data_IF_802117302132
#
_entry.id   IF_802117302132
#
_cell.length_a   1.000
_cell.length_b   1.000
_cell.length_c   1.000
_cell.angle_alpha   90.00
_cell.angle_beta   90.00
_cell.angle_gamma   90.00
#
_symmetry.space_group_name_H-M   'P 1'
#
loop_
_entity.id
_entity.type
_entity.pdbx_description
1 polymer ?
#
# COMPACT_ATOMS: atom_id res chain seq x y z
N UNK A 1 6.57 8.03 13.06
CA UNK A 1 7.12 7.16 11.45
C UNK A 1 8.31 6.58 11.61
N UNK A 2 8.32 4.91 11.42
CA UNK A 2 9.28 4.28 11.46
C UNK A 2 11.04 5.11 10.71
N UNK A 3 11.97 5.26 11.56
CA UNK A 3 13.39 5.70 10.63
C UNK A 3 13.49 5.30 9.15
N UNK A 4 13.18 4.04 8.98
CA UNK A 4 13.46 3.52 8.13
C UNK A 4 12.63 3.64 6.78
N UNK A 5 11.24 4.18 7.01
CA UNK A 5 10.65 5.06 5.69
C UNK A 5 10.89 6.35 5.70
N UNK A 6 11.57 6.71 6.44
CA UNK A 6 12.23 8.25 6.39
C UNK A 6 13.16 8.11 5.37
N UNK A 7 14.11 7.03 5.74
CA UNK A 7 15.42 6.48 4.55
C UNK A 7 14.88 6.48 3.31
N UNK A 8 14.13 5.26 3.37
CA UNK A 8 13.59 4.95 1.85
C UNK A 8 12.57 6.50 1.08
N UNK A 9 11.99 7.02 1.53
CA UNK A 9 11.26 7.83 1.38
C UNK A 9 12.35 9.16 0.50
N UNK A 10 13.49 9.13 1.45
CA UNK A 10 15.08 10.31 1.06
C UNK A 10 15.35 9.81 -0.11
N UNK A 11 15.58 8.36 -0.26
CA UNK A 11 16.47 7.59 -1.21
C UNK A 11 15.58 8.05 -2.12
N UNK A 12 14.06 7.67 -2.25
CA UNK A 12 13.40 7.76 -3.56
C UNK A 12 13.15 9.16 -4.23
N UNK A 13 13.63 10.14 -3.40
CA UNK A 13 13.40 11.40 -3.49
C UNK A 13 15.00 12.21 -4.41
N UNK A 14 15.94 11.37 -4.26
CA UNK A 14 17.35 11.64 -4.19
C UNK A 14 16.76 11.46 -5.91
N UNK A 15 16.29 9.64 -5.59
CA UNK A 15 16.73 8.93 -7.48
C UNK A 15 15.47 10.01 -8.29
N UNK A 16 14.74 10.18 -7.89
CA UNK A 16 12.97 11.36 -8.92
C UNK A 16 14.26 12.28 -9.13
N UNK A 17 14.89 12.98 -8.17
CA UNK A 17 15.24 14.43 -8.10
C UNK A 17 16.34 14.57 -9.73
N UNK A 18 17.19 13.24 -9.25
CA UNK A 18 18.43 13.05 -9.93
C UNK A 18 17.58 12.36 -11.61
N UNK A 19 16.61 11.59 -11.65
CA UNK A 19 15.87 11.46 -12.95
C UNK A 19 15.97 12.29 -13.85
N UNK A 20 14.87 13.58 -13.06
CA UNK A 20 14.02 14.49 -13.37
C UNK A 20 15.41 15.56 -14.07
N UNK A 21 16.34 16.08 -13.08
CA UNK A 21 17.43 16.87 -13.97
C UNK A 21 17.76 16.26 -15.27
N UNK A 22 18.73 15.21 -14.90
CA UNK A 22 19.04 14.59 -16.19
C UNK A 22 18.02 14.14 -18.07
N UNK A 23 16.52 14.43 -17.51
CA UNK A 23 15.36 14.53 -18.36
C UNK A 23 14.99 15.70 -19.16
N UNK A 24 15.53 16.44 -18.34
CA UNK A 24 15.03 17.42 -18.43
C UNK A 24 16.46 18.20 -19.26
N UNK A 25 17.65 18.01 -18.87
CA UNK A 25 19.25 18.01 -19.85
C UNK A 25 18.70 17.34 -21.06
N UNK A 26 18.71 16.59 -21.12
CA UNK A 26 18.93 15.30 -22.52
C UNK A 26 17.42 16.11 -23.75
N UNK A 27 16.85 16.66 -22.58
CA UNK A 27 15.26 17.12 -23.65
C UNK A 27 15.97 18.07 -24.37
N UNK A 28 16.39 18.93 -23.65
CA UNK A 28 17.65 20.61 -24.04
C UNK A 28 18.55 20.14 -25.42
N UNK A 29 19.51 19.45 -25.21
CA UNK A 29 20.69 18.92 -25.65
C UNK A 29 19.45 18.32 -27.26
N UNK A 30 18.67 17.41 -27.05
CA UNK A 30 18.06 16.66 -28.50
C UNK A 30 17.17 17.74 -28.74
N UNK A 31 16.54 18.86 -28.42
CA UNK A 31 16.18 20.04 -28.93
C UNK A 31 17.29 20.83 -29.94
N UNK A 32 18.29 21.31 -28.79
CA UNK A 32 19.27 22.46 -29.89
C UNK A 32 19.59 21.02 -30.78
N UNK A 33 19.91 20.27 -30.96
CA UNK A 33 20.63 19.44 -32.58
C UNK A 33 19.47 19.84 -32.84
N UNK A 34 18.53 19.23 -32.93
CA UNK A 34 17.39 19.43 -34.05
C UNK A 34 17.11 20.82 -34.34
N UNK A 35 17.23 21.90 -33.70
CA UNK A 35 17.18 23.40 -33.74
C UNK A 35 18.32 23.75 -34.68
N UNK A 36 19.70 23.67 -34.44
CA UNK A 36 20.87 23.79 -35.37
C UNK A 36 21.13 22.96 -36.32
N UNK A 37 20.65 21.66 -36.78
CA UNK A 37 20.39 21.32 -38.04
C UNK A 37 19.41 21.93 -39.13
N UNK A 38 18.60 22.50 -38.19
CA UNK A 38 17.33 23.23 -39.17
C UNK A 38 17.69 24.35 -40.37
N UNK A 39 16.85 24.33 -41.55
CA UNK A 39 17.07 25.62 -42.27
C UNK A 39 16.87 26.30 -42.00
N UNK A 40 15.61 26.99 -41.47
CA UNK A 40 15.15 28.08 -40.80
C UNK A 40 13.97 27.46 -39.90
N UNK A 41 12.87 28.78 -39.12
CA UNK A 41 12.56 28.35 -37.95
C UNK A 41 13.22 27.62 -36.88
N UNK A 42 14.33 27.83 -36.62
CA UNK A 42 14.89 26.98 -36.01
C UNK A 42 14.37 26.91 -34.35
N UNK A 43 13.90 28.39 -33.83
CA UNK A 43 13.47 28.58 -32.53
C UNK A 43 12.26 27.75 -32.46
N UNK A 44 11.20 27.23 -33.83
CA UNK A 44 10.13 26.69 -33.50
C UNK A 44 10.40 25.29 -33.86
N UNK A 45 11.31 24.67 -34.50
CA UNK A 45 11.83 23.63 -34.23
C UNK A 45 12.58 23.24 -33.44
N UNK A 46 13.19 23.83 -32.51
CA UNK A 46 13.38 23.73 -31.05
C UNK A 46 12.70 23.59 -29.84
N UNK A 47 11.34 24.49 -29.88
CA UNK A 47 10.57 24.30 -28.90
C UNK A 47 9.65 23.04 -28.91
N UNK A 48 9.40 23.05 -30.27
CA UNK A 48 7.94 21.56 -31.02
C UNK A 48 9.51 20.63 -30.19
N UNK A 49 10.93 20.50 -30.77
CA UNK A 49 11.00 19.44 -30.08
C UNK A 49 11.15 19.40 -28.68
N UNK A 50 11.86 19.89 -28.05
CA UNK A 50 11.69 20.21 -26.36
C UNK A 50 10.15 19.72 -26.19
N UNK A 51 9.23 20.38 -25.72
CA UNK A 51 7.63 19.77 -25.52
C UNK A 51 7.46 18.35 -25.73
N UNK A 52 8.13 18.03 -27.52
CA UNK A 52 8.05 16.47 -27.57
C UNK A 52 8.55 15.62 -26.59
N UNK A 53 9.90 15.79 -26.75
CA UNK A 53 10.87 15.25 -25.43
C UNK A 53 10.59 15.61 -24.26
N UNK A 54 10.18 16.79 -23.78
CA UNK A 54 9.97 16.65 -21.83
C UNK A 54 8.45 15.37 -21.94
N UNK A 55 7.62 15.49 -23.06
CA UNK A 55 6.30 14.62 -22.87
C UNK A 55 6.54 13.58 -23.10
N UNK A 56 7.63 12.98 -23.62
CA UNK A 56 7.94 11.40 -23.60
C UNK A 56 8.26 11.33 -22.33
N UNK A 57 9.50 11.83 -21.95
CA UNK A 57 10.37 11.54 -20.66
C UNK A 57 9.44 11.68 -19.35
N UNK A 58 8.54 12.92 -19.46
CA UNK A 58 8.10 12.97 -18.05
C UNK A 58 6.52 12.53 -18.06
N UNK A 59 6.08 12.17 -18.97
CA UNK A 59 4.66 11.63 -19.27
C UNK A 59 4.08 11.04 -17.83
N UNK A 60 4.74 10.33 -16.97
CA UNK A 60 4.51 9.64 -15.93
C UNK A 60 5.13 9.77 -14.59
N UNK A 61 5.66 11.02 -14.53
CA UNK A 61 6.09 11.34 -13.00
C UNK A 61 5.28 12.67 -12.60
N UNK A 62 4.04 12.91 -12.67
CA UNK A 62 3.14 13.91 -12.34
C UNK A 62 3.26 15.61 -13.07
N UNK A 63 4.43 15.01 -13.73
CA UNK A 63 5.25 16.85 -14.29
C UNK A 63 4.11 17.20 -15.70
N UNK A 64 2.98 16.23 -15.87
CA UNK A 64 2.51 16.38 -17.69
C UNK A 64 1.56 18.14 -17.44
N UNK A 65 1.42 18.38 -16.56
CA UNK A 65 0.98 19.94 -16.22
C UNK A 65 1.86 20.89 -16.34
N UNK A 66 2.85 20.60 -16.44
CA UNK A 66 3.89 21.75 -16.46
C UNK A 66 4.20 21.68 -18.28
N UNK A 67 4.35 20.81 -18.81
CA UNK A 67 4.65 20.99 -20.50
C UNK A 67 3.53 21.52 -21.35
N UNK A 68 2.08 21.13 -20.63
CA UNK A 68 1.05 22.17 -21.41
C UNK A 68 1.29 23.41 -21.19
N UNK A 69 2.06 24.08 -19.82
CA UNK A 69 2.35 25.57 -20.14
C UNK A 69 3.55 26.04 -20.44
N UNK A 70 4.27 25.50 -21.22
CA UNK A 70 5.45 25.96 -22.19
C UNK A 70 4.69 27.05 -22.83
N UNK A 71 5.47 28.00 -23.35
CA UNK A 71 5.06 29.58 -23.93
C UNK A 71 5.23 28.70 -25.72
N UNK A 72 4.16 29.20 -26.05
CA UNK A 72 3.96 29.33 -27.88
C UNK A 72 4.72 29.89 -28.29
N UNK A 73 5.14 29.69 -29.23
CA UNK A 73 6.42 30.48 -30.38
C UNK A 73 5.61 31.09 -31.28
N UNK A 74 4.46 32.23 -30.81
CA UNK A 74 3.79 32.99 -31.39
C UNK A 74 4.70 34.43 -31.20
N UNK A 75 5.16 35.04 -32.16
CA UNK A 75 5.67 36.50 -32.29
C UNK A 75 7.12 36.26 -32.12
N UNK A 76 7.55 37.53 -32.17
CA UNK A 76 9.22 37.85 -32.19
C UNK A 76 9.77 37.63 -30.66
N UNK A 77 9.22 37.33 -29.56
CA UNK A 77 9.49 37.23 -28.15
C UNK A 77 10.77 36.15 -28.11
N UNK A 78 10.94 35.12 -28.93
CA UNK A 78 11.77 33.69 -28.92
C UNK A 78 12.51 33.32 -30.27
N UNK A 79 12.71 34.51 -30.96
CA UNK A 79 12.99 34.37 -32.57
C UNK A 79 14.26 34.62 -32.74
N UNK A 80 14.85 33.41 -32.52
CA UNK A 80 16.58 33.53 -32.69
C UNK A 80 17.15 32.88 -34.28
N UNK A 81 16.32 32.59 -35.01
CA UNK A 81 16.77 32.92 -36.29
C UNK A 81 17.53 33.46 -37.30
N UNK A 82 17.35 34.71 -37.10
CA UNK A 82 18.41 35.46 -37.75
C UNK A 82 20.40 35.66 -36.87
N UNK A 83 20.36 34.64 -35.93
CA UNK A 83 21.75 34.33 -35.04
C UNK A 83 21.91 33.24 -35.72
N UNK A 84 21.56 32.58 -36.63
CA UNK A 84 22.04 31.16 -37.37
C UNK A 84 22.26 29.89 -36.71
N UNK A 85 22.90 28.86 -37.21
CA UNK A 85 22.87 27.48 -36.29
C UNK A 85 23.53 27.54 -35.43
N UNK A 86 24.85 28.54 -35.12
CA UNK A 86 25.67 28.47 -33.62
C UNK A 86 25.23 28.86 -32.59
N UNK A 87 23.89 29.84 -32.62
CA UNK A 87 23.04 30.04 -31.37
C UNK A 87 22.55 29.01 -30.40
N UNK A 88 22.29 27.90 -31.39
CA UNK A 88 22.04 26.32 -30.71
C UNK A 88 23.14 25.13 -30.38
N UNK A 89 24.15 25.58 -30.78
CA UNK A 89 25.44 24.87 -30.30
C UNK A 89 26.09 24.76 -28.90
N UNK A 90 26.74 23.69 -28.91
CA UNK A 90 27.58 23.63 -27.52
C UNK A 90 28.71 24.62 -28.06
N UNK A 91 28.93 25.60 -27.18
CA UNK A 91 30.48 25.98 -27.55
C UNK A 91 31.57 26.03 -27.16
N UNK A 92 32.49 25.60 -27.70
CA UNK A 92 34.00 25.38 -27.57
C UNK A 92 34.66 26.50 -26.76
N UNK A 93 33.71 27.99 -26.63
CA UNK A 93 34.41 29.20 -26.11
C UNK A 93 33.39 29.47 -25.34
N UNK A 94 33.98 30.59 -24.16
CA UNK A 94 32.70 31.35 -24.08
C UNK A 94 31.94 32.81 -23.90
N UNK A 95 32.29 33.02 -25.19
CA UNK A 95 32.35 34.47 -26.54
C UNK A 95 31.18 34.35 -27.14
N UNK A 96 29.82 34.67 -26.58
CA UNK A 96 28.51 34.74 -27.39
C UNK A 96 27.39 33.97 -26.61
N UNK A 97 26.21 35.08 -26.48
CA UNK A 97 24.96 33.99 -25.82
C UNK A 97 24.72 32.45 -27.11
N UNK A 98 24.48 31.42 -26.19
CA UNK A 98 23.81 30.11 -26.42
C UNK A 98 22.69 29.65 -25.81
N UNK A 99 22.18 29.55 -26.75
CA UNK A 99 20.97 29.26 -25.84
C UNK A 99 20.63 27.93 -25.08
N UNK A 100 21.20 26.60 -25.71
CA UNK A 100 21.75 25.48 -25.18
C UNK A 100 22.28 25.98 -23.77
N UNK A 101 23.61 26.52 -23.75
CA UNK A 101 24.70 26.74 -22.79
C UNK A 101 23.57 27.67 -21.70
N UNK A 102 23.09 28.51 -22.15
CA UNK A 102 22.16 29.64 -21.47
C UNK A 102 21.22 28.13 -20.41
N UNK A 103 20.45 27.25 -20.89
CA UNK A 103 19.19 26.82 -20.15
C UNK A 103 19.70 25.30 -19.52
N UNK A 104 21.08 25.07 -19.56
CA UNK A 104 22.08 24.18 -19.45
C UNK A 104 22.50 25.03 -18.28
N UNK A 105 22.96 26.16 -17.67
CA UNK A 105 23.06 27.08 -16.65
C UNK A 105 22.24 26.95 -16.10
N UNK A 106 21.26 27.79 -16.30
CA UNK A 106 19.87 27.73 -15.77
C UNK A 106 19.47 26.52 -14.84
N UNK A 107 19.66 25.48 -15.54
CA UNK A 107 19.08 24.28 -15.05
C UNK A 107 19.80 23.55 -13.85
N UNK A 108 21.13 23.84 -14.16
CA UNK A 108 22.48 23.90 -13.07
C UNK A 108 22.10 24.45 -11.62
N UNK A 109 21.66 25.63 -12.03
CA UNK A 109 21.42 26.84 -10.50
C UNK A 109 19.88 25.96 -10.40
N UNK A 110 19.13 25.65 -10.71
CA UNK A 110 17.65 25.50 -10.13
C UNK A 110 17.87 23.49 -9.53
N UNK A 111 18.76 23.07 -10.27
CA UNK A 111 19.31 21.66 -9.35
C UNK A 111 19.93 21.56 -8.11
N UNK A 112 20.49 22.89 -7.66
CA UNK A 112 21.10 23.13 -6.04
C UNK A 112 19.62 23.91 -5.63
N UNK A 113 17.92 24.21 -6.37
CA UNK A 113 17.32 24.35 -5.12
C UNK A 113 16.35 23.32 -4.84
N UNK A 114 16.42 21.86 -5.52
CA UNK A 114 15.64 20.74 -5.51
C UNK A 114 16.19 19.94 -3.50
N UNK A 115 15.39 20.16 -3.03
CA UNK A 115 15.15 19.86 -1.99
C UNK A 115 14.13 18.81 -1.81
N UNK A 116 14.14 17.81 -0.57
CA UNK A 116 12.85 17.53 -0.36
C UNK A 116 11.77 18.47 0.09
N UNK A 117 10.58 18.47 -0.30
CA UNK A 117 9.66 19.27 -0.17
C UNK A 117 9.67 18.93 1.87
N UNK A 118 9.85 20.02 2.59
CA UNK A 118 9.75 20.12 4.15
C UNK A 118 8.32 20.21 4.83
N UNK A 119 7.69 20.61 3.57
CA UNK A 119 5.77 20.70 3.04
C UNK A 119 5.34 19.06 3.59
N UNK A 120 4.69 18.95 4.57
CA UNK A 120 3.92 17.46 4.73
C UNK A 120 2.25 18.01 4.05
N UNK A 121 1.99 17.67 2.77
CA UNK A 121 0.69 17.75 2.39
C UNK A 121 0.07 15.91 3.11
N UNK A 122 -1.20 16.35 3.53
CA UNK A 122 -1.98 15.27 3.82
C UNK A 122 -2.22 14.83 3.07
N UNK A 123 -3.40 15.45 2.00
CA UNK A 123 -3.35 14.77 0.46
C UNK A 123 -2.81 14.05 -0.17
N UNK A 124 -1.35 14.65 0.18
CA UNK A 124 0.02 13.47 -0.71
C UNK A 124 0.14 12.32 0.20
N UNK A 125 -0.01 12.46 1.23
CA UNK A 125 0.32 11.09 2.16
C UNK A 125 -0.80 10.21 2.13
N UNK A 126 -2.19 10.83 2.09
CA UNK A 126 -3.26 9.80 2.20
C UNK A 126 -3.35 9.32 0.62
N UNK A 127 -2.87 9.97 -0.52
CA UNK A 127 -3.01 8.95 -1.92
C UNK A 127 -1.86 8.23 -1.80
N UNK A 128 -0.38 8.37 -1.32
CA UNK A 128 0.35 7.37 -0.78
C UNK A 128 0.27 6.07 -0.58
N UNK A 129 -0.86 6.71 0.64
CA UNK A 129 -1.19 5.38 1.34
C UNK A 129 -2.41 4.81 0.05
N UNK A 130 -3.32 5.26 -0.19
CA UNK A 130 -4.04 5.35 -0.99
C UNK A 130 -3.14 3.90 -1.85
N UNK A 131 -2.26 4.03 -3.08
CA UNK A 131 -1.73 3.80 -3.32
C UNK A 131 -0.70 2.31 -2.87
N UNK A 132 -0.29 2.62 -1.88
CA UNK A 132 0.41 1.56 -1.24
C UNK A 132 -0.92 0.15 -0.77
N UNK A 133 -1.78 1.22 -0.41
CA UNK A 133 -3.09 -0.20 -0.01
C UNK A 133 -3.42 -0.94 -1.15
N UNK A 134 -3.61 -0.24 -2.26
CA UNK A 134 -3.87 -0.69 -3.45
C UNK A 134 -2.88 -1.94 -3.88
N UNK A 135 -1.58 -1.29 -3.63
CA UNK A 135 -0.52 -2.43 -5.15
C UNK A 135 0.10 -3.35 -3.56
N UNK A 136 0.69 -2.69 -2.58
CA UNK A 136 1.41 -3.70 -1.53
C UNK A 136 0.57 -4.71 -1.08
N UNK A 137 -0.38 -4.81 -0.89
CA UNK A 137 -1.07 -5.77 -0.93
C UNK A 137 -2.07 -6.54 -1.58
N UNK A 138 -1.70 -6.31 -3.15
CA UNK A 138 -2.23 -7.64 -4.07
C UNK A 138 -3.42 -7.48 -4.18
N UNK A 139 -4.00 -5.77 -4.40
CA UNK A 139 -5.40 -6.19 -4.66
C UNK A 139 -5.67 -6.08 -6.24
N UNK A 140 -4.53 -6.11 -6.83
CA UNK A 140 -4.81 -6.38 -8.39
C UNK A 140 -4.51 -8.08 -8.54
N UNK A 141 -4.26 -8.37 -7.81
CA UNK A 141 -4.42 -9.98 -7.70
C UNK A 141 -5.30 -10.74 -6.83
N UNK A 142 -6.46 -10.03 -6.08
CA UNK A 142 -7.91 -9.87 -5.41
C UNK A 142 -7.46 -10.14 -3.37
N UNK A 143 -6.32 -9.66 -3.69
CA UNK A 143 -5.83 -9.82 -1.92
C UNK A 143 -6.23 -8.33 -1.51
N UNK A 144 -7.56 -7.82 -0.82
CA UNK A 144 -7.53 -6.87 -0.23
C UNK A 144 -7.21 -6.94 0.99
N UNK A 145 -6.41 -5.91 1.73
CA UNK A 145 -6.04 -5.43 3.26
C UNK A 145 -7.24 -5.93 3.90
N UNK A 146 -7.23 -7.04 4.75
CA UNK A 146 -8.68 -7.27 5.80
C UNK A 146 -8.42 -6.25 7.01
N UNK A 147 -9.79 -5.59 7.52
CA UNK A 147 -9.77 -5.12 8.95
C UNK A 147 -8.76 -5.81 9.89
N UNK A 148 -8.78 -6.84 10.06
CA UNK A 148 -7.72 -7.53 11.19
C UNK A 148 -7.80 -7.28 12.41
N UNK A 149 -9.11 -5.90 13.01
CA UNK A 149 -9.78 -5.92 14.26
C UNK A 149 -10.14 -7.79 15.30
N UNK A 150 -9.57 -7.57 16.13
CA UNK A 150 -9.32 -9.17 16.26
C UNK A 150 -10.97 -9.64 17.37
N UNK A 151 -11.34 -10.09 16.89
CA UNK A 151 -12.89 -10.92 17.01
C UNK A 151 -12.73 -10.81 19.38
N UNK A 152 -13.42 -9.70 20.05
CA UNK A 152 -13.48 -9.56 21.60
C UNK A 152 -13.33 -10.88 22.12
N UNK A 153 -13.93 -12.07 21.60
CA UNK A 153 -14.10 -13.48 22.59
C UNK A 153 -12.94 -14.19 21.70
N UNK A 154 -12.68 -15.18 20.83
CA UNK A 154 -11.97 -15.92 20.32
C UNK A 154 -10.98 -15.09 19.82
N UNK A 155 -10.45 -13.39 19.39
CA UNK A 155 -9.47 -12.93 18.88
C UNK A 155 -8.68 -12.87 17.13
N UNK A 156 -9.75 -13.40 16.45
CA UNK A 156 -9.84 -14.11 15.31
C UNK A 156 -9.96 -12.82 15.10
N UNK A 157 -9.01 -12.48 13.85
CA UNK A 157 -9.09 -11.13 13.16
C UNK A 157 -10.29 -11.31 12.13
N UNK A 158 -10.51 -10.08 12.18
CA UNK A 158 -11.63 -9.40 10.93
C UNK A 158 -11.34 -9.63 10.22
N UNK A 159 -12.09 -10.31 8.61
CA UNK A 159 -11.84 -11.08 7.47
C UNK A 159 -12.36 -9.91 6.69
N UNK A 160 -13.09 -8.95 7.12
CA UNK A 160 -13.87 -7.69 5.88
C UNK A 160 -12.73 -7.07 5.84
N UNK A 161 -12.81 -5.76 4.80
CA UNK A 161 -11.88 -5.64 4.20
C UNK A 161 -11.86 -4.20 5.07
N UNK A 162 -10.56 -3.58 4.91
CA UNK A 162 -9.76 -2.10 5.61
C UNK A 162 -10.34 -1.49 5.11
N UNK A 163 -11.45 -0.44 6.55
CA UNK A 163 -11.50 0.31 6.37
C UNK A 163 -13.42 0.50 6.56
N UNK A 164 -13.81 -0.66 6.29
CA UNK A 164 -15.65 -0.98 6.71
C UNK A 164 -15.40 -0.34 8.29
N UNK A 165 -16.59 0.73 7.90
CA UNK A 165 -17.63 1.27 9.03
C UNK A 165 -18.39 0.40 9.60
N UNK A 166 -18.42 -0.04 11.13
CA UNK A 166 -18.92 -0.47 12.03
C UNK A 166 -19.89 0.07 12.15
N UNK A 167 -21.43 -0.02 11.84
CA UNK A 167 -22.03 1.14 11.95
C UNK A 167 -23.85 0.13 11.56
N UNK A 168 -23.76 -1.06 10.77
CA UNK A 168 -24.82 -1.80 10.93
C UNK A 168 -25.03 -2.37 9.87
N UNK A 169 -25.60 -3.33 10.02
CA UNK A 169 -25.68 -4.93 8.52
C UNK A 169 -24.32 -5.40 8.26
N UNK A 170 -24.19 -5.12 6.66
CA UNK A 170 -22.86 -5.68 6.58
C UNK A 170 -21.63 -4.92 6.70
N UNK A 171 -21.71 -4.09 7.79
CA UNK A 171 -20.96 -3.42 8.12
C UNK A 171 -19.97 -3.67 9.38
N UNK A 172 -20.76 -4.18 10.27
CA UNK A 172 -20.12 -4.98 11.51
C UNK A 172 -18.74 -5.96 11.34
N UNK A 173 -17.94 -6.10 12.36
CA UNK A 173 -17.10 -6.83 12.25
C UNK A 173 -17.23 -8.01 12.13
N UNK A 174 -16.73 -9.18 10.99
CA UNK A 174 -16.99 -10.69 11.18
C UNK A 174 -15.80 -11.31 11.31
N UNK A 175 -15.55 -12.59 10.85
CA UNK A 175 -14.71 -13.61 11.30
C UNK A 175 -14.99 -14.86 10.91
N UNK A 176 -14.16 -15.71 10.60
CA UNK A 176 -14.26 -17.01 10.73
C UNK A 176 -14.45 -18.36 11.98
N UNK A 177 -14.03 -17.49 13.28
CA UNK A 177 -13.93 -17.89 14.36
C UNK A 177 -12.87 -19.17 14.43
N UNK A 178 -12.52 -18.83 15.67
CA UNK A 178 -11.26 -19.81 15.86
C UNK A 178 -11.66 -20.58 17.25
N UNK A 179 -11.29 -21.83 17.64
CA UNK A 179 -11.17 -22.83 18.75
C UNK A 179 -10.87 -21.25 19.71
N UNK A 180 -11.79 -20.87 20.97
CA UNK A 180 -11.73 -20.24 21.84
C UNK A 180 -10.50 -20.26 23.12
N UNK A 181 -10.18 -21.94 23.23
CA UNK A 181 -8.64 -22.30 23.63
C UNK A 181 -7.92 -21.99 23.29
N UNK A 182 -7.18 -21.47 21.98
CA UNK A 182 -6.18 -20.85 22.08
C UNK A 182 -5.97 -19.41 22.08
N UNK A 183 -6.77 -18.60 22.68
CA UNK A 183 -6.90 -17.40 23.39
C UNK A 183 -6.72 -17.74 24.72
N UNK A 184 -6.96 -18.51 25.30
CA UNK A 184 -6.77 -19.29 26.83
C UNK A 184 -8.50 -19.07 27.53
N UNK A 185 -9.11 -19.35 26.51
CA UNK A 185 -10.77 -19.79 26.83
C UNK A 185 -10.84 -21.27 27.66
N UNK A 186 -11.41 -21.28 28.89
CA UNK A 186 -11.27 -21.92 29.67
C UNK A 186 -13.06 -22.89 30.30
N UNK A 187 -13.05 -23.52 30.11
CA UNK A 187 -14.67 -24.39 30.77
C UNK A 187 -14.25 -23.96 32.66
N UNK A 188 -15.05 -23.14 33.04
CA UNK A 188 -14.91 -22.86 34.62
C UNK A 188 -15.20 -24.27 35.32
N UNK A 189 -15.94 -25.05 35.49
CA UNK A 189 -15.62 -26.23 35.90
C UNK A 189 -14.56 -27.00 35.68
N UNK A 190 -14.36 -27.55 34.70
CA UNK A 190 -12.83 -28.28 34.67
C UNK A 190 -11.49 -27.66 34.53
N UNK A 191 -11.70 -26.63 34.54
CA UNK A 191 -10.65 -25.20 34.03
C UNK A 191 -9.77 -25.61 32.51
N UNK A 192 -10.83 -26.81 31.69
CA UNK A 192 -10.19 -27.36 30.67
C UNK A 192 -10.25 -26.00 29.27
N UNK A 193 -8.52 -26.04 28.55
CA UNK A 193 -9.33 -25.14 27.62
C UNK A 193 -10.46 -25.76 26.77
N UNK A 194 -11.32 -24.91 26.20
CA UNK A 194 -12.84 -24.60 25.39
C UNK A 194 -12.30 -24.91 23.65
N UNK A 195 -12.23 -26.33 23.29
CA UNK A 195 -12.35 -26.54 21.65
C UNK A 195 -13.30 -25.82 21.08
N UNK A 196 -14.14 -25.50 21.12
CA UNK A 196 -15.44 -25.07 20.28
C UNK A 196 -14.99 -23.48 19.96
N UNK A 197 -15.72 -22.96 18.88
CA UNK A 197 -15.66 -21.56 18.06
C UNK A 197 -16.65 -20.95 18.75
N UNK A 198 -16.67 -19.69 18.78
CA UNK A 198 -18.02 -19.02 19.18
C UNK A 198 -19.15 -19.06 17.99
N UNK A 199 -18.70 -19.61 17.09
CA UNK A 199 -19.70 -19.97 16.02
C UNK A 199 -20.43 -20.97 16.45
N UNK A 200 -19.82 -22.28 16.62
CA UNK A 200 -20.46 -23.62 17.60
C UNK A 200 -20.78 -23.67 18.50
N UNK A 201 -20.12 -22.32 19.43
CA UNK A 201 -20.75 -22.20 20.90
C UNK A 201 -22.31 -21.37 20.72
N UNK A 202 -22.67 -20.68 18.97
CA UNK A 202 -23.88 -20.42 19.26
C UNK A 202 -24.94 -21.26 18.85
N UNK A 203 -24.66 -22.32 18.00
CA UNK A 203 -25.22 -23.46 17.53
C UNK A 203 -25.08 -24.70 18.55
N UNK A 204 -24.85 -25.07 19.21
CA UNK A 204 -24.96 -25.13 21.21
C UNK A 204 -25.14 -25.08 22.24
N UNK A 205 -25.91 -23.59 21.66
CA UNK A 205 -26.91 -23.02 22.82
C UNK A 205 -26.05 -22.34 24.04
N UNK A 206 -25.00 -22.22 24.11
CA UNK A 206 -23.60 -21.95 25.24
C UNK A 206 -23.49 -20.80 25.21
N UNK A 207 -23.04 -20.49 26.85
CA UNK A 207 -23.50 -19.37 27.46
C UNK A 207 -21.54 -18.58 27.38
N UNK A 208 -21.52 -17.28 27.38
CA UNK A 208 -20.12 -16.54 27.65
C UNK A 208 -20.58 -16.71 29.84
N UNK A 209 -19.44 -16.26 29.93
CA UNK A 209 -19.25 -16.63 31.20
C UNK A 209 -18.60 -14.91 31.70
N UNK A 210 -19.44 -14.33 32.55
CA UNK A 210 -19.29 -12.83 32.82
C UNK A 210 -19.08 -12.94 34.42
N UNK A 211 -18.39 -12.09 34.81
CA UNK A 211 -18.43 -11.87 36.68
C UNK A 211 -20.09 -11.30 36.97
N UNK A 212 -20.75 -10.79 36.19
CA UNK A 212 -22.32 -10.67 36.66
C UNK A 212 -23.07 -11.49 36.35
N UNK A 213 -22.54 -12.66 35.88
CA UNK A 213 -23.35 -13.92 35.40
C UNK A 213 -23.30 -14.04 33.77
N UNK A 214 -23.75 -15.19 33.51
CA UNK A 214 -23.66 -15.88 32.47
C UNK A 214 -24.70 -14.95 31.02
N UNK A 215 -24.21 -14.36 29.60
CA UNK A 215 -25.18 -14.33 28.67
C UNK A 215 -24.99 -15.69 27.59
N UNK A 216 -26.10 -15.64 26.83
CA UNK A 216 -25.89 -16.66 25.76
C UNK A 216 -25.07 -16.17 24.59
N UNK A 217 -24.74 -16.88 23.70
CA UNK A 217 -23.92 -16.57 22.92
C UNK A 217 -24.48 -16.22 21.75
N UNK A 218 -26.07 -16.66 21.60
CA UNK A 218 -27.00 -15.82 20.50
C UNK A 218 -27.26 -14.19 21.16
N UNK A 219 -27.01 -13.78 21.97
CA UNK A 219 -26.84 -12.10 22.33
C UNK A 219 -25.22 -11.45 21.77
N UNK A 220 -24.25 -12.30 21.39
CA UNK A 220 -23.65 -11.90 20.67
C UNK A 220 -23.16 -10.61 20.59
N UNK A 221 -24.14 -9.99 19.89
CA UNK A 221 -24.02 -8.59 18.78
C UNK A 221 -24.53 -7.38 20.56
N UNK A 222 -25.07 -7.83 21.42
CA UNK A 222 -25.69 -6.92 22.45
C UNK A 222 -24.47 -6.95 23.37
N UNK A 223 -23.80 -8.47 23.17
CA UNK A 223 -22.88 -8.24 24.13
C UNK A 223 -21.70 -7.73 23.90
N UNK A 224 -21.16 -7.63 22.25
CA UNK A 224 -19.89 -6.81 22.11
C UNK A 224 -20.38 -5.99 20.95
N UNK A 225 -20.81 -4.76 20.93
CA UNK A 225 -21.47 -3.97 20.32
C UNK A 225 -20.52 -3.88 18.72
N UNK A 226 -20.75 -3.87 17.53
CA UNK A 226 -19.72 -3.60 16.40
C UNK A 226 -19.94 -4.76 15.91
N UNK A 227 -19.81 -5.57 16.87
CA UNK A 227 -19.57 -7.30 15.87
C UNK A 227 -20.40 -8.03 15.70
N UNK A 228 -20.78 -8.82 14.48
CA UNK A 228 -22.16 -9.72 13.56
C UNK A 228 -22.06 -10.97 14.94
N UNK A 229 -23.00 -11.43 15.03
CA UNK A 229 -23.53 -12.86 15.30
C UNK A 229 -22.70 -13.57 14.80
N UNK A 230 -21.56 -14.66 15.55
CA UNK A 230 -20.99 -15.78 14.88
C UNK A 230 -22.27 -17.13 14.24
N UNK A 231 -21.34 -17.17 13.28
CA UNK A 231 -22.23 -17.81 12.10
C UNK A 231 -20.78 -18.90 11.86
N UNK A 232 -21.43 -20.59 11.32
CA UNK A 232 -20.32 -21.41 11.00
C UNK A 232 -20.14 -21.53 9.62
N UNK A 233 -19.48 -20.53 8.80
CA UNK A 233 -19.29 -20.01 7.16
C UNK A 233 -17.81 -20.74 6.76
N UNK A 234 -17.10 -20.88 7.73
CA UNK A 234 -15.63 -21.65 7.42
C UNK A 234 -15.00 -22.48 8.69
N UNK A 235 -14.34 -23.26 8.65
CA UNK A 235 -13.51 -23.80 9.45
C UNK A 235 -11.88 -23.42 9.01
N UNK A 236 -11.35 -23.68 10.83
CA UNK A 236 -9.87 -23.34 10.27
C UNK A 236 -9.02 -24.08 10.61
N UNK A 237 -8.95 -25.11 9.49
CA UNK A 237 -8.38 -26.29 9.85
C UNK A 237 -6.36 -26.43 10.19
N UNK A 238 -5.62 -25.40 10.19
CA UNK A 238 -4.95 -24.97 10.53
C UNK A 238 -4.46 -24.72 12.25
N UNK A 239 -5.65 -23.71 12.78
CA UNK A 239 -6.01 -23.61 13.62
C UNK A 239 -6.70 -24.32 14.82
N UNK A 240 -7.51 -25.10 14.03
CA UNK A 240 -8.12 -26.70 14.62
C UNK A 240 -6.74 -27.68 14.76
N UNK A 241 -5.79 -27.95 13.83
CA UNK A 241 -4.42 -28.46 14.04
C UNK A 241 -3.82 -27.94 15.17
N UNK A 242 -3.19 -26.53 15.07
CA UNK A 242 -2.37 -26.49 16.11
C UNK A 242 -3.35 -26.24 17.88
N UNK A 243 -4.79 -26.07 17.84
CA UNK A 243 -5.47 -26.08 18.97
C UNK A 243 -5.07 -27.79 19.33
N UNK A 244 -5.21 -29.08 18.33
CA UNK A 244 -4.46 -30.49 18.90
C UNK A 244 -3.42 -31.07 19.19
N UNK A 245 -2.65 -30.31 17.95
CA UNK A 245 -1.45 -30.84 18.79
C UNK A 245 -0.36 -30.23 19.87
N UNK A 246 -0.95 -28.80 20.08
CA UNK A 246 -0.14 -28.31 20.49
C UNK A 246 -0.59 -27.68 22.23
N UNK A 247 -1.28 -29.22 22.51
CA UNK A 247 -1.85 -28.62 23.82
C UNK A 247 -1.14 -28.43 24.97
N UNK A 248 -0.02 -29.03 25.22
CA UNK A 248 1.06 -29.06 26.45
C UNK A 248 1.25 -27.58 26.57
N UNK A 249 1.68 -26.84 25.51
CA UNK A 249 1.99 -25.33 24.96
C UNK A 249 0.73 -24.51 25.42
N UNK A 250 -0.21 -24.43 24.86
CA UNK A 250 -1.30 -23.83 25.24
C UNK A 250 -1.72 -24.12 26.86
N UNK A 251 -1.52 -24.88 27.42
CA UNK A 251 -1.84 -25.24 29.24
C UNK A 251 -0.62 -24.44 29.19
N UNK A 252 0.19 -24.55 29.56
CA UNK A 252 1.42 -23.85 30.14
C UNK A 252 0.91 -22.62 29.56
N UNK A 253 0.52 -22.55 28.41
CA UNK A 253 1.02 -20.66 27.96
C UNK A 253 -0.06 -19.54 28.83
N UNK A 254 -1.14 -20.59 28.79
CA UNK A 254 -2.71 -19.91 29.74
C UNK A 254 -2.61 -20.31 31.11
N UNK A 255 -2.06 -20.72 31.97
CA UNK A 255 -2.25 -21.76 33.04
C UNK A 255 -3.21 -22.13 33.06
N UNK A 256 -3.80 -23.38 32.09
CA UNK A 256 -5.10 -23.97 32.49
C UNK A 256 -5.03 -25.51 32.00
N UNK A 257 -5.51 -26.17 32.24
CA UNK A 257 -5.97 -27.70 31.85
C UNK A 257 -5.72 -27.87 30.38
N UNK A 258 -5.47 -28.75 29.62
CA UNK A 258 -5.61 -29.58 28.58
C UNK A 258 -6.98 -29.80 28.22
N UNK A 259 -7.40 -29.78 27.04
CA UNK A 259 -8.93 -29.94 26.87
C UNK A 259 -8.61 -31.56 26.16
N UNK A 260 -9.39 -32.51 27.14
CA UNK A 260 -9.46 -33.96 27.01
C UNK A 260 -10.43 -34.21 26.24
N UNK A 261 -11.35 -33.11 25.92
CA UNK A 261 -12.26 -33.76 24.41
C UNK A 261 -12.44 -33.14 23.14
N UNK A 262 -11.37 -33.06 22.58
CA UNK A 262 -10.37 -32.44 21.01
C UNK A 262 -11.90 -33.40 20.50
N UNK A 263 -12.50 -32.79 19.05
CA UNK A 263 -13.24 -32.93 18.55
C UNK A 263 -12.16 -34.20 17.45
N UNK A 264 -12.80 -35.10 17.08
CA UNK A 264 -12.24 -35.89 15.55
C UNK A 264 -11.94 -35.35 14.36
N UNK A 265 -12.45 -34.15 14.36
CA UNK A 265 -12.44 -33.50 13.29
C UNK A 265 -11.58 -32.49 13.02
N UNK A 266 -10.88 -32.21 14.04
CA UNK A 266 -9.31 -31.20 14.10
C UNK A 266 -8.02 -32.71 14.14
N UNK A 267 -8.57 -33.62 13.45
CA UNK A 267 -7.59 -34.26 13.24
C UNK A 267 -7.32 -34.56 11.39
N UNK A 268 -6.68 -32.53 11.13
CA UNK A 268 -5.94 -32.12 9.67
C UNK A 268 -5.25 -32.97 9.17
N UNK A 269 -5.13 -33.45 8.13
CA UNK A 269 -3.84 -33.92 7.72
C UNK A 269 -3.41 -32.59 6.55
N UNK A 270 -1.61 -32.09 7.69
CA UNK A 270 -0.64 -31.54 7.84
C UNK A 270 -0.38 -31.31 6.27
N UNK A 271 -0.25 -32.20 5.45
CA UNK A 271 0.39 -32.31 4.25
C UNK A 271 -1.26 -31.63 2.90
N UNK A 272 -2.09 -31.82 3.29
CA UNK A 272 -3.16 -31.57 2.55
C UNK A 272 -3.76 -29.86 3.27
N UNK A 273 -3.55 -29.40 4.06
CA UNK A 273 -3.24 -28.32 4.77
C UNK A 273 -1.82 -27.22 3.58
N UNK A 274 -0.89 -27.78 3.96
CA UNK A 274 0.30 -27.49 2.66
C UNK A 274 -0.40 -27.15 1.41
N UNK A 275 -1.22 -27.88 0.88
CA UNK A 275 -1.16 -27.69 -0.55
C UNK A 275 -2.19 -26.79 -0.55
N UNK A 276 -3.32 -26.99 0.37
CA UNK A 276 -4.24 -25.95 -0.08
C UNK A 276 -3.84 -24.36 0.06
N UNK A 277 -3.04 -24.22 1.08
CA UNK A 277 -1.77 -22.94 1.81
C UNK A 277 -1.49 -22.72 0.06
N UNK A 278 -0.43 -23.58 -0.66
CA UNK A 278 0.36 -23.38 -1.81
C UNK A 278 -0.78 -23.02 -2.59
N UNK A 279 -1.94 -23.80 -2.99
CA UNK A 279 -2.94 -23.17 -4.08
C UNK A 279 -3.44 -21.72 -4.02
N UNK A 280 -3.53 -21.17 -2.36
CA UNK A 280 -3.88 -19.77 -2.28
C UNK A 280 -3.08 -18.69 -2.57
N UNK A 281 -1.57 -19.39 -2.68
CA UNK A 281 -0.15 -18.41 -3.10
C UNK A 281 0.42 -18.19 -4.40
N UNK A 282 -0.44 -19.23 -4.95
CA UNK A 282 -0.05 -19.17 -6.81
C UNK A 282 -1.14 -19.13 -7.29
#
# INVERSE_FOLDING_TARGET
>A
MSRLVLVKVQECYLGVAKKLVRDVEESIVSASAVAASAASKRSECFVHELRLKLQCRLKCSGTSALIGSLPTVAGDVMNCDDQGPSVFALPANQDGLHVTQALLTHLAALKAQLGPSTQWSSTMADEVLDVIQNEAYGAVDGIMPRCGAPCPHCRCPCTKALGHASTKDDALHDTYHQPEGLVGVYMVRSHELVYRSCATSVVDDISIAFASGSRPYKEFEAIYPGWALPRVTKFLPLREYIFKQCQSELSQMHNKLKCTTIPASYDHNLADIEKQLVHLLC
#
